data_IF_331707784170
#
_entry.id   IF_331707784170
#
_cell.length_a   1.000
_cell.length_b   1.000
_cell.length_c   1.000
_cell.angle_alpha   90.00
_cell.angle_beta   90.00
_cell.angle_gamma   90.00
#
_symmetry.space_group_name_H-M   'P 1'
#
loop_
_entity.id
_entity.type
_entity.pdbx_description
1 polymer ?
#
# COMPACT_ATOMS: atom_id res chain seq x y z
N UNK A 1 1.00 57.61 -40.35
CA UNK A 1 0.62 56.82 -39.57
C UNK A 1 0.33 55.31 -40.07
N UNK A 2 1.37 54.81 -39.18
CA UNK A 2 0.45 53.19 -38.54
C UNK A 2 2.17 52.57 -38.17
N UNK A 3 2.58 52.68 -36.55
CA UNK A 3 3.83 52.60 -36.70
C UNK A 3 3.50 50.55 -36.30
N UNK A 4 3.92 49.77 -36.61
CA UNK A 4 3.48 48.66 -36.29
C UNK A 4 4.84 47.33 -35.10
N UNK A 5 4.16 48.51 -34.20
CA UNK A 5 4.51 47.78 -32.91
C UNK A 5 3.94 46.45 -32.50
N UNK A 6 4.23 45.62 -33.26
CA UNK A 6 3.54 44.52 -32.59
C UNK A 6 4.14 43.72 -31.15
N UNK A 7 3.55 44.14 -29.70
CA UNK A 7 3.84 43.45 -28.76
C UNK A 7 4.16 42.29 -28.70
N UNK A 8 5.28 41.79 -28.22
CA UNK A 8 5.79 39.90 -28.20
C UNK A 8 4.02 39.48 -27.22
N UNK A 9 3.33 38.93 -27.68
CA UNK A 9 2.40 38.10 -26.89
C UNK A 9 3.02 37.46 -25.97
N UNK A 10 2.64 37.64 -24.83
CA UNK A 10 2.96 36.82 -23.67
C UNK A 10 2.50 35.32 -23.37
N UNK A 11 3.43 34.65 -23.41
CA UNK A 11 2.81 32.91 -23.46
C UNK A 11 2.06 33.12 -22.56
N UNK A 12 0.85 32.41 -22.72
CA UNK A 12 -0.67 32.36 -21.63
C UNK A 12 0.43 31.65 -20.09
N UNK A 13 -0.11 32.60 -18.67
CA UNK A 13 0.76 32.08 -17.50
C UNK A 13 0.06 30.96 -16.82
N UNK A 14 0.92 30.05 -17.16
CA UNK A 14 0.79 28.61 -16.52
C UNK A 14 -0.08 28.74 -15.46
N UNK A 15 -1.79 28.61 -15.52
CA UNK A 15 -2.21 28.42 -14.54
C UNK A 15 -2.55 27.53 -13.75
N UNK A 16 -1.65 26.25 -13.48
CA UNK A 16 -1.15 25.39 -13.35
C UNK A 16 0.10 25.57 -12.29
N UNK A 17 0.70 26.69 -12.45
CA UNK A 17 1.78 26.74 -11.31
C UNK A 17 1.67 26.83 -10.11
N UNK A 18 0.63 27.52 -9.78
CA UNK A 18 0.65 27.43 -8.11
C UNK A 18 1.12 26.35 -7.30
N UNK A 19 1.25 25.92 -6.44
CA UNK A 19 1.88 25.01 -5.92
C UNK A 19 0.57 24.63 -5.15
N UNK A 20 0.41 23.32 -5.09
CA UNK A 20 -1.49 22.73 -5.19
C UNK A 20 -1.09 22.72 -3.18
N UNK A 21 -0.40 22.91 -2.63
CA UNK A 21 0.00 22.89 -1.17
C UNK A 21 0.72 24.16 -0.94
N UNK A 22 0.28 25.43 0.12
CA UNK A 22 1.23 25.66 0.58
C UNK A 22 1.61 25.23 1.90
N UNK A 23 3.23 26.30 2.16
CA UNK A 23 3.94 25.40 2.96
C UNK A 23 3.33 24.17 3.94
N UNK A 24 3.98 22.89 3.87
CA UNK A 24 2.96 21.74 4.28
C UNK A 24 3.31 22.06 5.97
N UNK A 25 2.10 21.39 6.62
CA UNK A 25 2.07 21.24 8.14
C UNK A 25 1.93 19.67 8.53
N UNK A 26 3.23 19.27 8.54
CA UNK A 26 3.71 17.94 8.61
C UNK A 26 2.93 17.17 10.03
N UNK A 27 2.74 18.24 11.05
CA UNK A 27 2.08 17.84 12.38
C UNK A 27 0.72 17.74 12.06
N UNK A 28 -0.18 18.52 11.05
CA UNK A 28 -1.82 18.10 10.93
C UNK A 28 -1.70 17.08 10.06
N UNK A 29 -0.67 16.82 8.77
CA UNK A 29 -0.43 15.61 7.94
C UNK A 29 -0.49 14.02 8.80
N UNK A 30 0.17 13.99 9.73
CA UNK A 30 0.52 13.12 10.40
C UNK A 30 -0.88 12.86 11.33
N UNK A 31 -1.41 13.88 12.13
CA UNK A 31 -2.59 14.18 12.99
C UNK A 31 -3.44 13.45 11.94
N UNK A 32 -4.23 13.65 11.33
CA UNK A 32 -4.65 13.43 9.62
C UNK A 32 -4.91 11.71 9.51
N UNK A 33 -3.27 11.32 9.38
CA UNK A 33 -3.14 10.10 9.04
C UNK A 33 -3.37 8.99 10.03
N UNK A 34 -3.24 9.84 10.96
CA UNK A 34 -3.06 8.64 12.17
C UNK A 34 -4.71 8.82 12.89
N UNK A 35 -5.51 9.54 12.08
CA UNK A 35 -6.94 9.34 12.10
C UNK A 35 -7.50 8.48 11.68
N UNK A 36 -6.90 8.19 10.03
CA UNK A 36 -7.20 7.19 9.37
C UNK A 36 -7.03 5.97 9.57
N UNK A 37 -5.77 5.21 10.41
CA UNK A 37 -5.21 4.42 11.01
C UNK A 37 -6.01 4.04 12.32
N UNK A 38 -6.35 5.10 13.19
CA UNK A 38 -7.61 4.58 14.29
C UNK A 38 -9.02 4.48 13.67
N UNK A 39 -9.51 5.20 12.57
CA UNK A 39 -10.62 4.59 11.57
C UNK A 39 -10.43 3.24 11.37
N UNK A 40 -9.65 2.86 10.86
CA UNK A 40 -9.60 1.51 10.17
C UNK A 40 -8.99 0.70 10.95
N UNK A 41 -8.65 0.80 11.87
CA UNK A 41 -8.13 -0.34 13.22
C UNK A 41 -9.43 -0.53 14.11
N UNK A 42 -10.30 0.55 14.39
CA UNK A 42 -11.57 0.18 14.73
C UNK A 42 -12.59 -1.00 13.67
N UNK A 43 -12.61 -0.53 12.49
CA UNK A 43 -13.70 -1.07 11.28
C UNK A 43 -12.81 -2.77 10.99
N UNK A 44 -11.40 -2.57 11.21
CA UNK A 44 -11.02 -4.05 11.47
C UNK A 44 -11.64 -4.83 12.27
N UNK A 45 -11.33 -4.26 14.17
CA UNK A 45 -11.84 -4.83 14.65
C UNK A 45 -13.54 -4.94 14.74
N UNK A 46 -14.44 -4.24 14.02
CA UNK A 46 -16.16 -4.22 14.35
C UNK A 46 -15.92 -5.50 13.18
N UNK A 47 -15.21 -5.57 12.07
CA UNK A 47 -15.52 -6.51 11.21
C UNK A 47 -15.50 -7.35 11.57
N UNK A 48 -14.24 -8.08 12.48
CA UNK A 48 -13.49 -9.13 12.64
C UNK A 48 -14.83 -9.37 14.05
N UNK A 49 -15.45 -8.90 14.97
CA UNK A 49 -16.46 -8.92 15.66
C UNK A 49 -17.59 -9.77 15.10
N UNK A 50 -18.27 -9.05 14.02
CA UNK A 50 -19.51 -8.98 13.08
C UNK A 50 -19.32 -10.69 12.53
N UNK A 51 -18.53 -11.05 12.04
CA UNK A 51 -17.77 -12.12 11.86
C UNK A 51 -18.46 -13.32 12.83
N UNK A 52 -17.46 -13.05 13.92
CA UNK A 52 -17.10 -13.82 15.04
C UNK A 52 -18.70 -14.50 15.43
N UNK A 53 -19.42 -13.34 15.95
CA UNK A 53 -21.09 -13.20 16.31
C UNK A 53 -21.85 -13.75 15.42
N UNK A 54 -21.64 -13.57 13.78
CA UNK A 54 -22.70 -14.25 12.84
C UNK A 54 -22.39 -16.07 12.89
N UNK A 55 -20.80 -16.36 13.19
CA UNK A 55 -20.04 -17.32 13.17
C UNK A 55 -21.06 -18.19 14.10
N UNK A 56 -20.95 -17.67 15.24
CA UNK A 56 -21.37 -18.54 16.44
C UNK A 56 -22.91 -18.70 16.83
N UNK A 57 -23.55 -17.43 15.62
CA UNK A 57 -25.10 -17.26 15.75
C UNK A 57 -25.43 -18.64 14.68
N UNK A 58 -25.09 -18.95 13.24
CA UNK A 58 -24.98 -19.52 12.25
C UNK A 58 -24.35 -21.39 12.18
N UNK A 59 -23.71 -21.92 12.95
CA UNK A 59 -22.56 -22.82 12.91
C UNK A 59 -22.74 -23.09 14.15
N UNK A 60 -23.06 -23.87 14.92
CA UNK A 60 -23.07 -24.97 16.05
C UNK A 60 -22.13 -25.72 16.90
N UNK A 61 -20.72 -25.80 15.63
CA UNK A 61 -19.39 -26.26 15.96
C UNK A 61 -18.15 -25.08 15.78
N UNK A 62 -18.72 -24.05 15.61
CA UNK A 62 -17.77 -22.60 15.56
C UNK A 62 -17.28 -22.18 17.13
N UNK A 63 -15.97 -22.31 16.95
CA UNK A 63 -15.58 -22.09 18.39
C UNK A 63 -14.88 -20.65 18.12
N UNK A 64 -15.51 -19.35 18.65
CA UNK A 64 -15.48 -17.83 18.31
C UNK A 64 -13.77 -17.72 19.21
N UNK A 65 -13.61 -18.50 20.47
CA UNK A 65 -12.68 -17.94 21.29
C UNK A 65 -11.40 -18.83 20.96
N UNK A 66 -11.58 -20.08 20.37
CA UNK A 66 -10.36 -20.55 19.16
C UNK A 66 -9.70 -19.77 18.21
N UNK A 67 -11.01 -19.56 17.85
CA UNK A 67 -10.84 -18.73 16.26
C UNK A 67 -9.99 -17.53 16.44
N UNK A 68 -10.03 -16.70 17.37
CA UNK A 68 -9.45 -15.43 17.97
C UNK A 68 -8.45 -15.34 18.04
N UNK A 69 -7.89 -16.58 18.76
CA UNK A 69 -6.53 -17.09 19.11
C UNK A 69 -5.59 -16.76 18.23
N UNK A 70 -5.97 -17.64 17.00
CA UNK A 70 -5.30 -17.41 15.66
C UNK A 70 -5.56 -16.39 14.60
N UNK A 71 -6.06 -15.25 15.17
CA UNK A 71 -6.94 -14.34 13.90
C UNK A 71 -5.81 -13.66 13.68
N UNK A 72 -4.73 -13.12 13.96
CA UNK A 72 -3.51 -12.81 13.76
C UNK A 72 -2.80 -13.02 12.75
N UNK A 73 -3.01 -13.98 12.67
CA UNK A 73 -2.23 -15.12 10.99
C UNK A 73 -3.34 -15.82 10.23
N UNK A 74 -4.63 -15.85 10.63
CA UNK A 74 -5.38 -16.23 9.63
C UNK A 74 -6.29 -15.56 8.81
N UNK A 75 -5.81 -16.31 7.63
CA UNK A 75 -6.47 -15.38 6.03
C UNK A 75 -7.60 -14.90 5.81
N UNK A 76 -8.70 -15.67 6.45
CA UNK A 76 -10.22 -15.12 6.56
C UNK A 76 -10.24 -14.00 7.59
N UNK A 77 -9.81 -14.51 8.85
CA UNK A 77 -9.53 -12.76 9.52
C UNK A 77 -8.65 -11.26 8.80
N UNK A 78 -7.55 -12.01 7.95
CA UNK A 78 -6.83 -10.71 7.52
C UNK A 78 -7.92 -9.94 5.97
N UNK A 79 -9.05 -11.05 5.69
CA UNK A 79 -9.22 -10.69 4.25
C UNK A 79 -10.72 -9.58 4.94
N UNK A 80 -11.50 -9.96 6.42
CA UNK A 80 -12.42 -9.70 6.88
C UNK A 80 -12.12 -8.06 7.03
N UNK A 81 -10.61 -7.69 8.24
CA UNK A 81 -9.63 -6.92 8.16
C UNK A 81 -9.35 -5.85 7.38
N UNK A 82 -8.75 -6.30 6.38
CA UNK A 82 -8.14 -5.43 5.24
C UNK A 82 -9.56 -4.89 4.56
N UNK A 83 -10.42 -5.51 4.14
CA UNK A 83 -11.42 -4.51 3.66
C UNK A 83 -12.58 -3.75 4.63
N UNK A 84 -12.67 -4.17 6.24
CA UNK A 84 -13.29 -3.32 7.18
C UNK A 84 -12.75 -2.20 6.87
N UNK A 85 -11.14 -1.85 6.93
CA UNK A 85 -10.48 -1.37 7.29
C UNK A 85 -9.91 -0.28 6.24
N UNK A 86 -10.41 -0.40 4.98
CA UNK A 86 -10.10 -0.05 4.15
C UNK A 86 -11.76 0.57 3.48
N UNK A 87 -13.00 -0.01 3.83
CA UNK A 87 -14.07 0.95 4.40
C UNK A 87 -13.98 1.93 4.97
N UNK A 88 -13.30 2.39 6.07
CA UNK A 88 -13.05 3.47 6.81
C UNK A 88 -11.95 4.11 6.62
N UNK A 89 -10.62 3.53 5.96
CA UNK A 89 -10.04 4.44 5.86
C UNK A 89 -9.75 5.62 4.51
N UNK A 90 -10.56 4.50 3.05
CA UNK A 90 -10.61 4.94 1.57
C UNK A 90 -11.43 6.54 1.39
N UNK A 91 -12.29 6.89 2.40
CA UNK A 91 -13.82 7.90 2.36
C UNK A 91 -12.59 9.09 3.19
N UNK A 92 -12.04 8.56 4.55
CA UNK A 92 -11.23 9.23 4.80
C UNK A 92 -9.81 10.15 3.98
N UNK A 93 -9.12 9.38 3.39
CA UNK A 93 -7.67 9.51 2.69
C UNK A 93 -8.65 10.64 1.80
N UNK A 94 -9.22 10.54 0.56
CA UNK A 94 -10.40 11.71 -0.28
C UNK A 94 -10.82 12.70 0.57
N UNK A 95 -11.63 12.74 1.68
CA UNK A 95 -12.04 13.77 2.47
C UNK A 95 -10.87 14.46 2.93
N UNK A 96 -10.00 14.12 3.53
CA UNK A 96 -8.50 14.88 3.94
C UNK A 96 -7.49 15.40 2.57
N UNK A 97 -7.57 14.57 1.90
CA UNK A 97 -6.56 14.92 0.61
C UNK A 97 -7.92 16.04 -0.35
N UNK A 98 -8.27 16.51 -0.17
CA UNK A 98 -9.75 17.25 -0.73
C UNK A 98 -9.62 18.43 0.08
N UNK A 99 -9.60 18.08 1.00
CA UNK A 99 -9.40 19.51 2.38
C UNK A 99 -8.23 20.06 2.62
N UNK A 100 -7.15 19.21 2.18
CA UNK A 100 -6.01 19.66 1.79
C UNK A 100 -5.41 20.91 0.95
N UNK A 101 -6.07 20.30 -0.50
CA UNK A 101 -5.64 20.27 -1.97
C UNK A 101 -6.46 21.83 -2.45
N UNK A 102 -7.66 22.23 -1.38
CA UNK A 102 -8.90 22.67 -1.95
C UNK A 102 -9.70 22.19 -3.28
N UNK A 103 -10.23 21.07 -2.92
CA UNK A 103 -10.72 20.04 -3.53
C UNK A 103 -10.33 19.44 -4.82
N UNK A 104 -9.23 19.64 -4.80
CA UNK A 104 -8.29 18.48 -5.96
C UNK A 104 -7.37 17.20 -5.39
N UNK A 105 -8.55 16.52 -4.61
CA UNK A 105 -7.81 15.10 -3.73
C UNK A 105 -7.54 14.21 -4.44
N UNK A 106 -8.06 13.59 -5.78
CA UNK A 106 -7.44 12.87 -6.59
C UNK A 106 -5.85 13.69 -7.21
N UNK A 107 -5.91 14.39 -7.57
CA UNK A 107 -5.04 15.10 -7.92
C UNK A 107 -3.65 15.20 -6.64
N UNK A 108 -4.12 15.45 -5.31
CA UNK A 108 -3.15 15.14 -4.50
C UNK A 108 -2.56 13.65 -3.55
N UNK A 109 -3.59 12.57 -4.40
CA UNK A 109 -3.32 11.64 -3.98
C UNK A 109 -1.82 10.71 -5.43
N UNK A 110 -2.25 11.86 -6.18
CA UNK A 110 -1.70 10.99 -7.44
C UNK A 110 -2.19 10.41 -8.40
N UNK A 111 -3.39 10.33 -8.04
CA UNK A 111 -4.39 10.07 -9.23
C UNK A 111 -4.27 10.31 -10.25
N UNK A 112 -3.40 9.55 -11.35
CA UNK A 112 -3.11 10.22 -12.42
C UNK A 112 -2.25 9.19 -13.52
N UNK A 113 -3.00 9.19 -14.67
CA UNK A 113 -2.48 8.40 -16.01
C UNK A 113 -1.08 8.68 -16.17
N UNK A 114 -0.59 7.18 -16.22
CA UNK A 114 0.68 6.86 -16.81
C UNK A 114 0.66 6.06 -17.84
N UNK A 115 1.81 6.35 -18.62
CA UNK A 115 1.66 4.87 -20.02
C UNK A 115 2.20 4.02 -19.43
N UNK A 116 1.49 2.90 -19.83
CA UNK A 116 1.84 0.77 -19.82
C UNK A 116 3.00 0.90 -19.54
N UNK A 117 3.98 1.70 -20.64
CA UNK A 117 5.61 0.88 -20.36
C UNK A 117 6.25 2.04 -19.19
N UNK A 118 5.70 2.77 -19.09
CA UNK A 118 6.24 3.16 -17.65
C UNK A 118 5.82 2.20 -16.55
N UNK A 119 4.57 1.77 -16.50
CA UNK A 119 4.04 1.18 -15.54
C UNK A 119 4.83 -0.09 -15.51
N UNK A 120 5.10 -0.67 -16.82
CA UNK A 120 5.72 -2.04 -17.12
C UNK A 120 7.37 -1.96 -16.89
N UNK A 121 8.16 -0.87 -16.85
CA UNK A 121 9.55 -0.68 -16.59
C UNK A 121 9.34 -0.60 -14.96
N UNK A 122 8.70 -0.13 -14.44
CA UNK A 122 8.44 -0.16 -12.69
C UNK A 122 8.12 -1.23 -12.06
N UNK A 123 7.15 -2.04 -12.88
CA UNK A 123 6.93 -3.49 -12.59
C UNK A 123 7.94 -4.56 -12.74
N UNK A 124 8.97 -4.35 -13.60
CA UNK A 124 9.98 -5.12 -13.94
C UNK A 124 11.37 -4.95 -12.74
N UNK A 125 11.21 -3.48 -12.87
CA UNK A 125 12.61 -2.88 -11.84
C UNK A 125 12.58 -3.72 -10.37
N UNK A 126 10.47 -4.01 -10.30
CA UNK A 126 10.36 -4.69 -8.97
C UNK A 126 10.61 -5.99 -8.95
N UNK A 127 10.26 -6.46 -10.16
CA UNK A 127 10.56 -8.52 -10.30
C UNK A 127 11.91 -8.56 -10.45
N UNK A 128 12.64 -7.66 -10.98
CA UNK A 128 13.88 -8.36 -11.31
C UNK A 128 14.98 -7.98 -9.30
N UNK A 129 14.22 -6.93 -8.69
CA UNK A 129 14.82 -6.79 -7.56
C UNK A 129 14.27 -8.12 -6.65
N UNK A 130 13.33 -8.47 -6.58
CA UNK A 130 12.85 -9.52 -5.74
C UNK A 130 13.74 -10.69 -6.25
N UNK A 131 13.56 -11.11 -7.38
CA UNK A 131 13.92 -12.31 -7.98
C UNK A 131 15.54 -12.15 -7.40
N UNK A 132 16.46 -11.38 -7.15
CA UNK A 132 18.03 -11.11 -6.91
C UNK A 132 17.81 -11.46 -5.65
N UNK A 133 16.72 -10.65 -4.35
CA UNK A 133 16.71 -11.30 -2.97
C UNK A 133 16.51 -12.75 -2.76
N UNK A 134 15.13 -13.13 -3.51
CA UNK A 134 15.09 -15.22 -3.75
C UNK A 134 16.42 -15.77 -3.94
N UNK A 135 17.12 -15.39 -5.18
CA UNK A 135 18.42 -15.90 -5.44
C UNK A 135 19.32 -15.70 -4.14
N UNK A 136 19.43 -14.48 -3.83
CA UNK A 136 20.38 -14.23 -2.29
C UNK A 136 19.66 -15.54 -1.08
N UNK A 137 18.10 -15.17 -0.91
CA UNK A 137 17.96 -16.23 0.29
C UNK A 137 18.03 -17.76 0.00
N UNK A 138 17.61 -18.35 -1.28
CA UNK A 138 18.00 -19.84 -1.53
C UNK A 138 19.63 -19.86 -1.19
N UNK A 139 20.48 -19.04 -1.69
CA UNK A 139 21.96 -19.43 -1.69
C UNK A 139 22.24 -19.24 -0.08
N UNK A 140 21.92 -18.17 0.53
CA UNK A 140 22.09 -18.54 2.61
C UNK A 140 21.27 -19.20 3.20
N UNK A 141 20.79 -20.48 2.41
CA UNK A 141 19.81 -21.38 3.01
C UNK A 141 18.97 -21.27 3.50
N UNK A 142 17.90 -19.97 3.52
CA UNK A 142 16.70 -19.30 4.11
C UNK A 142 15.06 -19.93 3.37
N UNK A 143 14.51 -19.98 4.10
CA UNK A 143 12.83 -19.85 3.58
C UNK A 143 13.20 -18.93 2.63
N UNK A 144 12.47 -18.67 1.29
CA UNK A 144 12.01 -18.16 0.63
C UNK A 144 10.44 -17.69 0.95
N UNK A 145 9.88 -18.84 1.28
CA UNK A 145 8.34 -18.52 1.44
C UNK A 145 8.57 -18.18 3.37
N UNK A 146 7.60 -17.09 4.03
CA UNK A 146 7.48 -17.10 5.36
C UNK A 146 6.36 -18.17 5.94
N UNK A 147 6.69 -18.72 6.90
CA UNK A 147 5.59 -19.18 7.75
C UNK A 147 3.95 -17.91 8.21
N UNK A 148 3.93 -16.71 8.35
CA UNK A 148 2.85 -15.76 8.45
C UNK A 148 2.08 -16.06 6.64
N UNK A 149 2.53 -16.12 5.77
CA UNK A 149 2.04 -16.21 4.56
C UNK A 149 1.50 -17.63 4.42
N UNK A 150 2.55 -18.48 4.75
CA UNK A 150 2.05 -20.47 4.51
C UNK A 150 0.42 -20.16 5.47
N UNK A 151 0.47 -19.42 6.45
CA UNK A 151 -0.47 -19.56 7.61
C UNK A 151 -1.72 -19.22 6.97
N UNK A 152 -1.29 -17.96 6.19
CA UNK A 152 -2.89 -16.99 5.90
C UNK A 152 -3.39 -17.59 5.02
N UNK A 153 -2.77 -18.18 3.39
CA UNK A 153 -3.04 -19.44 2.70
C UNK A 153 -3.58 -20.08 3.28
N UNK A 154 -3.29 -20.91 4.11
CA UNK A 154 -3.70 -22.48 4.27
C UNK A 154 -5.16 -22.56 5.18
N UNK A 155 -5.10 -21.38 5.90
CA UNK A 155 -6.80 -20.92 6.74
C UNK A 155 -7.60 -20.03 5.85
N UNK A 156 -7.32 -19.32 4.91
CA UNK A 156 -7.69 -18.65 4.23
C UNK A 156 -9.35 -19.25 3.65
N UNK A 157 -9.83 -20.10 3.93
CA UNK A 157 -11.09 -20.80 3.74
C UNK A 157 -11.48 -20.38 2.02
N UNK A 158 -11.62 -19.27 1.78
CA UNK A 158 -11.94 -18.84 0.42
C UNK A 158 -10.52 -18.39 -0.21
N UNK A 159 -10.01 -18.83 -1.41
CA UNK A 159 -8.91 -18.56 -1.94
C UNK A 159 -9.01 -17.07 -2.65
N UNK A 160 -10.16 -17.18 -3.69
CA UNK A 160 -10.52 -15.72 -4.54
C UNK A 160 -10.67 -14.40 -3.93
N UNK A 161 -11.34 -14.73 -2.18
CA UNK A 161 -10.90 -13.91 -1.58
C UNK A 161 -10.21 -13.37 -1.12
N UNK A 162 -9.16 -14.40 -0.60
CA UNK A 162 -7.95 -14.00 -0.30
C UNK A 162 -6.95 -13.44 -1.15
N UNK A 163 -6.84 -13.74 -3.01
CA UNK A 163 -6.54 -13.11 -3.89
C UNK A 163 -7.02 -11.91 -4.09
N UNK A 164 -7.88 -11.46 -3.94
CA UNK A 164 -8.78 -10.36 -4.03
C UNK A 164 -8.42 -8.96 -2.79
N UNK A 165 -7.84 -9.87 -1.88
CA UNK A 165 -7.64 -9.16 -0.82
C UNK A 165 -6.23 -8.95 -0.64
N UNK A 166 -5.64 -9.83 -1.28
CA UNK A 166 -3.53 -9.33 -1.17
C UNK A 166 -3.06 -8.73 -2.16
N UNK A 167 -3.93 -9.06 -3.51
CA UNK A 167 -3.53 -8.34 -4.54
C UNK A 167 -3.90 -6.97 -5.14
N UNK A 168 -4.95 -6.80 -4.16
CA UNK A 168 -6.29 -5.63 -4.91
C UNK A 168 -6.36 -4.91 -3.64
N UNK A 169 -6.68 -5.02 -2.73
CA UNK A 169 -7.32 -4.33 -1.49
C UNK A 169 -6.70 -3.60 -0.45
N UNK A 170 -4.88 -4.47 -0.41
CA UNK A 170 -4.43 -4.60 0.58
C UNK A 170 -3.34 -3.33 -0.66
N UNK A 171 -2.74 -3.09 -1.67
CA UNK A 171 -2.28 -2.77 -2.16
C UNK A 171 -2.88 -0.90 -2.45
N UNK A 172 -4.56 -1.16 -2.57
CA UNK A 172 -4.90 0.27 -2.59
C UNK A 172 -4.86 1.17 -1.39
N UNK A 173 -5.45 0.35 -0.60
CA UNK A 173 -5.13 1.00 0.92
C UNK A 173 -4.08 1.38 1.41
N UNK A 174 -2.95 0.61 1.54
CA UNK A 174 -1.68 0.73 1.69
C UNK A 174 -1.17 1.95 0.67
N UNK A 175 -0.82 1.88 -0.71
CA UNK A 175 -0.45 2.71 -1.63
C UNK A 175 -1.10 4.12 -1.48
N UNK A 176 -2.86 4.43 -1.45
CA UNK A 176 -3.32 5.85 -1.19
C UNK A 176 -2.81 5.98 0.47
N UNK A 177 -2.48 5.41 1.42
CA UNK A 177 -1.76 5.90 2.31
C UNK A 177 -0.65 6.46 2.71
N UNK A 178 0.43 5.68 2.13
CA UNK A 178 1.78 5.73 1.67
C UNK A 178 2.33 6.60 1.08
N UNK A 179 1.86 6.41 0.10
CA UNK A 179 2.69 6.62 -1.35
C UNK A 179 1.75 8.20 -1.97
N UNK A 180 0.17 7.96 -1.62
CA UNK A 180 -0.84 9.39 -1.89
C UNK A 180 -0.60 10.34 -0.88
N UNK A 181 -1.26 10.10 0.22
CA UNK A 181 -1.35 10.81 0.96
C UNK A 181 -0.25 11.75 1.70
N UNK A 182 0.49 10.33 2.59
CA UNK A 182 2.00 11.03 3.26
C UNK A 182 2.72 11.12 2.69
N UNK A 183 2.89 10.54 1.44
CA UNK A 183 4.07 11.64 0.50
C UNK A 183 3.51 12.51 0.21
N UNK A 184 2.36 12.69 -0.59
CA UNK A 184 2.27 14.04 -1.16
C UNK A 184 2.15 15.52 0.36
N UNK A 185 1.27 15.09 1.38
CA UNK A 185 1.39 15.84 2.43
C UNK A 185 2.76 16.01 2.94
N UNK A 186 3.80 15.23 3.11
CA UNK A 186 5.11 15.46 3.78
C UNK A 186 6.17 16.14 2.89
N UNK A 187 6.22 15.33 1.55
CA UNK A 187 7.37 16.01 0.21
C UNK A 187 8.07 17.49 0.58
N UNK A 188 6.49 18.48 0.68
CA UNK A 188 7.18 19.53 1.01
C UNK A 188 7.56 20.14 2.07
N UNK A 189 7.86 19.31 3.01
CA UNK A 189 8.10 19.71 4.60
C UNK A 189 9.62 20.22 4.76
N UNK A 190 10.37 20.46 5.81
CA UNK A 190 11.50 20.59 5.55
C UNK A 190 12.34 18.71 5.66
N UNK A 191 11.57 17.59 5.49
CA UNK A 191 12.34 16.55 5.48
C UNK A 191 12.58 16.23 3.95
N UNK A 192 11.60 17.13 3.30
CA UNK A 192 12.12 16.96 1.52
C UNK A 192 12.25 15.11 0.83
N UNK A 193 12.20 15.29 -0.27
CA UNK A 193 12.16 14.25 -0.81
C UNK A 193 13.16 13.05 -0.49
N UNK A 194 13.96 13.13 0.28
CA UNK A 194 14.98 12.08 0.83
C UNK A 194 14.28 11.31 2.51
N UNK A 195 13.75 12.42 3.08
CA UNK A 195 13.05 12.18 4.61
C UNK A 195 12.11 11.92 4.42
N UNK A 196 11.28 12.11 3.22
CA UNK A 196 10.01 11.89 2.88
C UNK A 196 10.00 10.10 2.35
N UNK A 197 10.90 9.95 1.68
CA UNK A 197 11.08 8.69 1.41
C UNK A 197 11.56 7.46 2.47
N UNK A 198 12.18 8.24 3.41
CA UNK A 198 12.63 7.54 4.46
C UNK A 198 11.76 7.39 4.84
N UNK A 199 10.80 7.89 5.87
CA UNK A 199 9.58 8.22 6.49
C UNK A 199 8.65 7.19 6.06
N UNK A 200 7.93 7.42 5.19
CA UNK A 200 7.08 6.92 4.32
C UNK A 200 7.24 5.03 4.65
N UNK A 201 8.84 4.96 4.21
CA UNK A 201 8.86 3.58 3.92
C UNK A 201 9.23 2.76 5.46
N UNK A 202 9.74 4.09 6.74
CA UNK A 202 10.28 3.28 7.25
C UNK A 202 8.12 2.45 8.38
N UNK A 203 7.27 4.10 8.05
CA UNK A 203 6.12 3.72 8.35
C UNK A 203 5.51 2.54 7.95
N UNK A 204 5.44 2.17 6.54
CA UNK A 204 5.25 1.04 6.01
C UNK A 204 6.13 -0.43 6.66
N UNK A 205 7.19 -0.04 6.91
CA UNK A 205 7.96 -1.50 7.10
C UNK A 205 7.25 -1.86 8.88
N UNK A 206 7.43 -0.82 9.72
CA UNK A 206 6.23 -1.02 10.82
C UNK A 206 5.11 -1.23 10.62
N UNK A 207 4.20 -1.83 9.52
CA UNK A 207 3.05 -2.56 9.83
C UNK A 207 3.76 -4.27 9.51
N UNK A 208 4.82 -4.55 9.38
CA UNK A 208 5.19 -5.69 8.75
C UNK A 208 5.53 -6.54 9.15
N UNK A 209 5.75 -6.01 10.89
CA UNK A 209 6.56 -7.27 12.13
C UNK A 209 6.11 -8.37 12.21
N UNK A 210 5.28 -8.98 11.28
CA UNK A 210 4.96 -10.28 11.71
C UNK A 210 5.46 -11.14 10.69
N UNK A 211 6.61 -10.56 9.94
CA UNK A 211 7.96 -11.29 8.96
C UNK A 211 9.01 -10.74 9.46
N UNK A 212 9.94 -12.12 9.49
CA UNK A 212 11.64 -11.94 9.89
C UNK A 212 12.38 -10.62 9.12
N UNK A 213 13.12 -10.43 10.33
CA UNK A 213 14.40 -9.26 10.05
C UNK A 213 14.94 -9.23 8.54
N UNK A 214 14.92 -10.09 8.15
CA UNK A 214 15.63 -10.43 6.43
C UNK A 214 13.73 -10.01 5.03
N UNK A 215 13.23 -10.35 5.41
CA UNK A 215 11.77 -10.20 4.73
C UNK A 215 11.87 -8.42 5.10
N UNK A 216 11.42 -8.27 6.16
CA UNK A 216 11.25 -6.61 6.80
C UNK A 216 12.23 -5.74 6.29
N UNK A 217 13.28 -6.08 5.88
CA UNK A 217 15.04 -5.26 5.46
C UNK A 217 14.12 -5.26 4.17
N UNK A 218 13.80 -6.70 3.15
CA UNK A 218 13.51 -6.43 1.78
C UNK A 218 12.43 -5.54 1.63
N UNK A 219 11.67 -5.37 2.71
CA UNK A 219 9.82 -4.60 2.28
C UNK A 219 10.12 -3.24 2.89
N UNK A 220 11.40 -3.20 3.38
CA UNK A 220 11.74 -1.71 3.47
C UNK A 220 12.54 -1.16 2.37
N UNK A 221 13.23 -2.09 1.51
CA UNK A 221 14.06 -1.62 -0.04
C UNK A 221 12.64 -1.47 -1.14
N UNK A 222 11.77 -1.95 -0.75
CA UNK A 222 10.83 -2.34 -1.96
C UNK A 222 9.97 -0.89 -1.28
N UNK A 223 9.72 -0.49 -0.88
CA UNK A 223 9.00 0.91 0.18
C UNK A 223 9.48 2.24 -0.44
N UNK A 224 11.21 1.83 -0.42
CA UNK A 224 11.82 2.95 -1.26
C UNK A 224 11.82 3.12 -2.41
N UNK A 225 11.59 1.95 -3.42
CA UNK A 225 11.31 2.11 -4.66
C UNK A 225 10.16 2.27 -5.35
N UNK A 226 8.83 2.04 -4.42
CA UNK A 226 7.72 2.56 -4.38
C UNK A 226 7.52 4.08 -4.30
N UNK A 227 8.35 4.25 -3.37
CA UNK A 227 8.53 5.78 -3.33
C UNK A 227 9.20 6.50 -4.37
N UNK A 228 10.49 5.90 -4.83
CA UNK A 228 10.95 6.54 -6.56
C UNK A 228 10.00 6.41 -7.35
N UNK A 229 9.29 5.27 -7.69
CA UNK A 229 8.04 5.25 -8.69
C UNK A 229 7.33 6.54 -8.39
N UNK A 230 6.61 6.62 -7.04
CA UNK A 230 5.78 7.81 -6.87
C UNK A 230 6.09 9.10 -6.75
N UNK A 231 7.93 9.64 -6.83
CA UNK A 231 8.54 10.72 -7.06
C UNK A 231 8.86 10.69 -8.80
N UNK A 232 9.17 9.83 -9.20
CA UNK A 232 9.32 9.87 -10.89
C UNK A 232 8.13 9.94 -11.57
N UNK A 233 7.04 9.55 -11.41
CA UNK A 233 5.54 9.94 -12.13
C UNK A 233 4.75 10.81 -11.54
N UNK A 234 5.09 11.30 -10.53
CA UNK A 234 4.17 11.53 -9.89
C UNK A 234 2.55 11.17 -9.82
N UNK A 235 2.77 9.49 -9.54
CA UNK A 235 1.72 8.97 -9.35
C UNK A 235 1.60 7.71 -8.89
N UNK A 236 0.68 7.55 -7.89
CA UNK A 236 0.14 5.97 -7.28
C UNK A 236 0.07 4.75 -8.34
N UNK A 237 -0.15 4.55 -9.67
CA UNK A 237 -0.95 3.78 -10.54
C UNK A 237 0.47 3.21 -10.62
N UNK A 238 1.95 3.40 -11.03
CA UNK A 238 3.13 2.12 -10.69
C UNK A 238 3.14 1.80 -9.53
N UNK A 239 3.10 2.18 -8.79
CA UNK A 239 3.13 2.10 -6.99
C UNK A 239 1.98 0.90 -6.72
N UNK A 240 1.00 1.23 -7.43
CA UNK A 240 -0.21 0.14 -7.28
C UNK A 240 -0.06 -0.94 -7.75
N UNK A 241 0.26 -1.45 -9.45
CA UNK A 241 0.91 -2.28 -9.88
C UNK A 241 2.21 -2.88 -9.56
N UNK A 242 3.32 -2.17 -9.21
CA UNK A 242 3.92 -2.76 -8.38
C UNK A 242 3.95 -4.01 -7.41
N UNK A 243 3.08 -3.12 -6.33
CA UNK A 243 2.92 -3.51 -4.90
C UNK A 243 1.91 -5.12 -5.35
N UNK A 244 0.74 -4.55 -6.16
CA UNK A 244 -0.25 -6.13 -6.89
C UNK A 244 0.92 -7.27 -7.34
N UNK A 245 2.16 -6.40 -8.09
CA UNK A 245 2.28 -7.96 -8.67
C UNK A 245 3.66 -8.04 -7.90
N UNK A 246 3.91 -7.74 -6.79
CA UNK A 246 5.02 -8.50 -5.92
C UNK A 246 4.01 -9.20 -5.06
N UNK A 247 2.67 -9.15 -4.46
CA UNK A 247 1.79 -9.61 -3.85
C UNK A 247 1.18 -10.85 -4.61
N UNK A 248 1.27 -10.91 -5.73
CA UNK A 248 0.85 -11.81 -6.58
C UNK A 248 1.78 -13.07 -6.64
N UNK A 249 2.90 -12.38 -6.82
CA UNK A 249 4.09 -13.13 -7.15
C UNK A 249 4.34 -14.01 -5.35
N UNK A 250 4.17 -13.20 -4.47
CA UNK A 250 4.61 -13.84 -2.75
C UNK A 250 3.19 -14.97 -3.19
N UNK A 251 2.36 -14.68 -3.53
CA UNK A 251 1.13 -15.92 -3.61
C UNK A 251 1.37 -16.92 -4.41
N UNK A 252 1.86 -17.07 -5.57
CA UNK A 252 2.16 -18.07 -6.32
C UNK A 252 2.92 -18.70 -5.81
N UNK A 253 4.42 -18.87 -5.05
CA UNK A 253 5.15 -19.02 -4.33
C UNK A 253 4.84 -20.19 -3.36
N UNK A 254 3.86 -19.87 -3.06
CA UNK A 254 2.94 -20.77 -2.23
C UNK A 254 3.02 -22.28 -2.21
N UNK A 255 1.76 -22.48 -3.42
CA UNK A 255 1.62 -23.94 -3.73
C UNK A 255 2.83 -24.67 -4.39
N UNK A 256 3.71 -23.80 -4.82
CA UNK A 256 5.21 -24.31 -5.39
C UNK A 256 5.80 -25.15 -4.36
N UNK A 257 5.99 -24.30 -3.14
CA UNK A 257 6.76 -24.19 -2.24
C UNK A 257 5.93 -25.72 -1.26
N UNK A 258 4.73 -25.88 -0.80
CA UNK A 258 4.03 -26.62 -0.44
C UNK A 258 4.02 -27.89 -1.17
N UNK A 259 4.63 -28.30 -2.51
CA UNK A 259 4.62 -29.50 -3.41
C UNK A 259 5.96 -29.69 -3.48
N UNK A 260 6.60 -29.03 -3.01
CA UNK A 260 7.84 -29.58 -2.49
C UNK A 260 8.18 -29.94 -1.14
N UNK A 261 7.25 -29.29 -0.75
CA UNK A 261 7.70 -29.84 1.18
C UNK A 261 6.83 -31.30 1.36
N UNK A 262 5.83 -31.57 0.21
CA UNK A 262 5.06 -32.50 0.57
C UNK A 262 6.03 -33.97 -0.21
N UNK A 263 7.43 -33.63 -1.16
CA UNK A 263 8.20 -34.32 -1.45
C UNK A 263 9.28 -35.00 -1.17
N UNK A 264 9.54 -34.16 -0.44
CA UNK A 264 10.70 -34.63 0.59
C UNK A 264 10.43 -35.79 1.70
#
# INVERSE_FOLDING_TARGET
MNDGSETPEQPPEDVFAEPLTPRSRPGLVLGMAAAVVVVSLLAQGAGIVAYMAIADATDPTFNAAAWAENAGSNGLALSIATWAGGVGAMPMLFLFADRLSGGRGPEFLGWRAVSLRSVAGWVLALQLLLAGYDVLTWWVEREVVSTFMRDVYLTAGHPALLWLTVVVATPVVEEFMFRGFLFAGLVRSPLGVAGTALATSLMWLMMHVQYDATAVTMIFVVGLLLTAARQVTESIIPCLAMHAAMNAGATLELPYWLQMEAAG
#
